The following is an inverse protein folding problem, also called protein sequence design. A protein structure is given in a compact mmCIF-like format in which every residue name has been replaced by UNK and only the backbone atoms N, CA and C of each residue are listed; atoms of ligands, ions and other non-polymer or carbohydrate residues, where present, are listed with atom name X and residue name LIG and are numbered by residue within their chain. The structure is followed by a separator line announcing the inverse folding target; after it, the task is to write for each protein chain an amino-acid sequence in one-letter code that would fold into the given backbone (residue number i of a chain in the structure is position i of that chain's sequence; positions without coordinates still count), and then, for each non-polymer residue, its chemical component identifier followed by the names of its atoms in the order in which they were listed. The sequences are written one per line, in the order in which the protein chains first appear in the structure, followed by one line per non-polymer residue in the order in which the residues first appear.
data_IF_398475325680
#
_entry.id   IF_398475325680
#
_cell.length_a   1.000
_cell.length_b   1.000
_cell.length_c   1.000
_cell.angle_alpha   90.00
_cell.angle_beta   90.00
_cell.angle_gamma   90.00
#
_symmetry.space_group_name_H-M   'P 1'
#
loop_
_entity.id
_entity.type
_entity.pdbx_description
1 polymer ?
#
# COMPACT_ATOMS: atom_id res chain seq x y z
N UNK A 1 -18.41 -54.44 -0.59
CA UNK A 1 -19.56 -53.63 -0.33
C UNK A 1 -19.54 -52.78 0.66
N UNK A 2 -19.84 -51.06 0.73
CA UNK A 2 -19.17 -50.33 1.01
C UNK A 2 -18.64 -49.86 2.09
N UNK A 3 -18.09 -48.82 1.55
CA UNK A 3 -16.82 -48.13 1.80
C UNK A 3 -16.99 -46.43 1.27
N UNK A 4 -17.46 -46.12 0.65
CA UNK A 4 -17.64 -44.36 0.06
C UNK A 4 -19.14 -43.93 0.38
N UNK A 5 -19.00 -43.82 1.87
CA UNK A 5 -19.53 -42.11 2.35
C UNK A 5 -18.86 -41.60 3.39
N UNK A 6 -17.81 -41.75 3.60
CA UNK A 6 -17.09 -41.26 5.32
C UNK A 6 -16.25 -39.92 4.41
N UNK A 7 -15.84 -40.13 3.53
CA UNK A 7 -14.63 -39.01 2.94
C UNK A 7 -15.76 -37.45 2.51
N UNK A 8 -16.63 -37.41 1.95
CA UNK A 8 -17.29 -36.51 2.23
C UNK A 8 -17.91 -35.52 3.55
N UNK A 9 -18.36 -36.42 4.56
CA UNK A 9 -18.43 -35.40 5.82
C UNK A 9 -17.18 -34.51 6.47
N UNK A 10 -16.19 -34.38 6.01
CA UNK A 10 -15.12 -34.10 6.20
C UNK A 10 -14.79 -32.90 5.58
N UNK A 11 -15.26 -32.64 4.68
CA UNK A 11 -15.73 -31.16 3.00
C UNK A 11 -16.20 -29.98 3.66
N UNK A 12 -17.36 -30.54 4.46
CA UNK A 12 -18.27 -29.76 5.01
C UNK A 12 -17.85 -29.11 6.35
N UNK A 13 -16.77 -29.28 6.88
CA UNK A 13 -16.85 -28.64 8.15
C UNK A 13 -16.14 -27.40 7.99
N UNK A 14 -15.60 -26.39 7.26
CA UNK A 14 -14.86 -25.34 6.78
C UNK A 14 -16.21 -24.60 6.71
N UNK A 15 -16.58 -23.89 7.33
CA UNK A 15 -17.68 -22.32 7.16
C UNK A 15 -17.02 -21.57 6.37
N UNK A 16 -17.99 -21.13 5.54
CA UNK A 16 -17.27 -19.61 4.65
C UNK A 16 -16.14 -18.84 4.48
N UNK A 17 -16.31 -18.34 5.73
CA UNK A 17 -15.13 -17.65 6.30
C UNK A 17 -13.16 -18.17 5.98
N UNK A 18 -13.16 -18.93 5.27
CA UNK A 18 -11.68 -19.26 4.63
C UNK A 18 -11.42 -18.17 3.55
N UNK A 19 -11.59 -16.85 3.58
CA UNK A 19 -10.93 -16.22 2.71
C UNK A 19 -9.81 -16.28 3.13
N UNK A 20 -8.52 -16.74 2.17
CA UNK A 20 -7.41 -17.02 2.38
C UNK A 20 -7.00 -15.49 1.82
N UNK A 21 -6.96 -14.92 3.34
CA UNK A 21 -6.68 -13.42 2.99
C UNK A 21 -4.72 -13.41 1.91
N UNK A 22 -5.17 -13.35 0.96
CA UNK A 22 -3.98 -13.44 -0.33
C UNK A 22 -3.35 -11.37 0.01
N UNK A 23 -2.66 -11.75 0.94
CA UNK A 23 -1.86 -10.67 1.06
C UNK A 23 -0.58 -10.02 -0.82
N UNK A 24 -1.12 -9.43 -0.56
CA UNK A 24 -0.50 -8.79 -1.89
C UNK A 24 0.69 -8.40 -2.08
N UNK A 25 1.54 -8.49 -2.31
CA UNK A 25 2.95 -8.08 -1.69
C UNK A 25 3.63 -7.25 -3.20
N UNK A 26 3.56 -5.50 -3.23
CA UNK A 26 4.41 -5.00 -4.14
C UNK A 26 5.93 -4.61 -4.14
N UNK A 27 6.53 -5.44 -4.92
CA UNK A 27 8.26 -4.96 -5.49
C UNK A 27 8.71 -4.39 -6.62
N UNK A 28 9.35 -3.84 -6.32
CA UNK A 28 10.53 -3.48 -7.55
C UNK A 28 9.88 -1.56 -7.46
N UNK A 29 10.92 -1.28 -8.35
CA UNK A 29 11.14 0.04 -8.89
C UNK A 29 10.83 0.31 -9.93
N UNK A 30 10.01 1.00 -10.58
CA UNK A 30 9.68 1.24 -11.94
C UNK A 30 9.48 2.77 -12.42
N UNK A 31 10.00 3.29 -13.59
CA UNK A 31 9.64 4.39 -14.18
C UNK A 31 8.58 4.82 -15.00
N UNK A 32 7.84 5.54 -14.64
CA UNK A 32 6.40 5.94 -15.58
C UNK A 32 6.34 7.67 -15.47
N UNK A 33 5.07 7.94 -16.63
CA UNK A 33 4.89 8.93 -16.66
C UNK A 33 3.45 9.76 -16.77
N UNK A 34 3.19 11.13 -15.66
CA UNK A 34 1.68 11.11 -15.90
C UNK A 34 1.93 12.32 -17.19
N UNK A 35 0.43 12.21 -17.68
CA UNK A 35 0.18 13.13 -19.43
C UNK A 35 -0.15 14.49 -18.20
N UNK A 36 -0.41 15.38 -18.96
CA UNK A 36 -0.92 16.57 -18.74
C UNK A 36 -2.24 16.43 -18.37
N UNK A 37 -2.96 15.73 -18.27
CA UNK A 37 -4.47 15.67 -17.06
C UNK A 37 -3.96 15.44 -16.13
N UNK A 38 -2.89 14.67 -15.93
CA UNK A 38 -2.59 14.01 -14.26
C UNK A 38 -2.32 12.48 -13.95
N UNK A 39 -2.74 11.80 -15.49
CA UNK A 39 -3.58 10.48 -15.58
C UNK A 39 -1.97 9.53 -15.81
N UNK A 40 -1.76 8.57 -15.08
CA UNK A 40 -0.83 7.77 -15.03
C UNK A 40 -0.89 6.19 -15.18
N UNK A 41 -0.42 5.90 -15.63
CA UNK A 41 -0.59 4.01 -16.09
C UNK A 41 0.17 2.93 -14.86
N UNK A 42 -0.77 2.76 -13.99
CA UNK A 42 -0.06 1.54 -13.21
C UNK A 42 0.61 0.53 -13.57
N UNK A 43 1.78 0.11 -12.87
CA UNK A 43 2.55 -0.83 -14.05
C UNK A 43 2.07 -2.40 -13.86
N UNK A 44 2.35 -2.87 -15.21
CA UNK A 44 1.72 -4.51 -15.51
C UNK A 44 1.91 -5.38 -14.01
N UNK A 45 2.82 -4.71 -13.20
CA UNK A 45 2.79 -6.07 -12.84
C UNK A 45 2.47 -5.62 -10.90
N UNK A 46 2.11 -4.98 -10.72
CA UNK A 46 1.37 -4.12 -9.56
C UNK A 46 -0.54 -4.64 -10.05
N UNK A 47 -0.59 -4.11 -11.13
CA UNK A 47 -1.68 -4.39 -11.47
C UNK A 47 -2.33 -6.19 -11.68
N UNK A 48 -1.20 -6.88 -11.85
CA UNK A 48 -1.47 -8.09 -12.04
C UNK A 48 -1.69 -8.84 -10.46
N UNK A 49 -0.93 -7.63 -9.53
CA UNK A 49 -0.87 -8.53 -8.18
C UNK A 49 -1.97 -7.81 -7.53
N UNK A 50 -3.00 -6.63 -7.84
CA UNK A 50 -4.26 -6.31 -7.08
C UNK A 50 -5.34 -6.75 -8.09
N UNK A 51 -4.63 -7.61 -9.34
CA UNK A 51 -6.17 -8.92 -9.67
C UNK A 51 -6.01 -9.77 -8.97
N UNK A 52 -5.37 -10.77 -8.53
CA UNK A 52 -5.06 -11.44 -7.63
C UNK A 52 -5.91 -11.27 -6.58
N UNK A 53 -5.68 -10.28 -5.76
CA UNK A 53 -6.74 -9.99 -4.31
C UNK A 53 -8.07 -9.22 -4.71
N UNK A 54 -8.63 -9.44 -5.96
CA UNK A 54 -9.98 -8.59 -6.70
C UNK A 54 -10.40 -7.48 -6.17
N UNK A 55 -8.96 -6.44 -6.04
CA UNK A 55 -9.35 -5.17 -5.90
C UNK A 55 -9.19 -4.36 -6.95
N UNK A 56 -9.84 -3.49 -7.27
CA UNK A 56 -9.77 -2.77 -8.13
C UNK A 56 -10.23 -0.77 -7.32
N UNK A 57 -10.14 -1.19 -6.54
CA UNK A 57 -10.16 0.38 -5.44
C UNK A 57 -9.42 0.14 -4.88
N UNK A 58 -8.76 1.79 -4.92
CA UNK A 58 -7.22 1.94 -3.97
C UNK A 58 -7.35 3.44 -3.49
N UNK A 59 -7.21 3.49 -2.77
CA UNK A 59 -7.12 4.91 -1.71
C UNK A 59 -5.19 5.46 -2.10
N UNK A 60 -5.56 7.25 -2.63
CA UNK A 60 -4.29 7.55 -2.84
C UNK A 60 -4.27 8.90 -1.85
N UNK A 61 -3.04 8.79 -1.14
CA UNK A 61 -2.89 10.37 -0.06
C UNK A 61 -1.39 11.12 -0.17
N UNK A 62 -0.73 12.15 0.54
CA UNK A 62 0.27 11.99 0.35
C UNK A 62 1.30 11.59 1.38
N UNK A 63 2.47 10.62 1.35
CA UNK A 63 3.09 10.25 2.82
C UNK A 63 3.03 11.47 3.72
N UNK A 64 3.09 10.92 5.07
CA UNK A 64 3.15 11.82 6.48
C UNK A 64 4.25 12.43 6.21
N UNK A 65 5.66 11.80 5.56
CA UNK A 65 7.20 12.13 6.58
C UNK A 65 7.53 12.41 4.97
N UNK A 66 7.66 11.90 3.69
CA UNK A 66 8.00 11.66 2.73
C UNK A 66 7.34 12.85 1.97
N UNK A 67 8.35 13.19 1.13
CA UNK A 67 7.76 13.68 -0.22
C UNK A 67 7.48 13.33 -1.04
N UNK A 68 6.76 12.40 -0.77
CA UNK A 68 5.63 10.92 -1.85
C UNK A 68 4.36 11.12 -1.81
N UNK A 69 3.83 10.47 -2.67
CA UNK A 69 2.23 10.13 -2.51
C UNK A 69 2.25 8.26 -2.43
N UNK A 70 1.46 7.88 -1.91
CA UNK A 70 1.14 6.86 -0.85
C UNK A 70 -0.14 5.80 -1.71
N UNK A 71 -0.52 4.66 -2.28
CA UNK A 71 -1.36 4.37 -3.31
C UNK A 71 -1.83 2.65 -2.40
N UNK A 72 -2.87 2.98 -1.79
CA UNK A 72 -3.04 2.01 -0.96
C UNK A 72 -4.15 0.79 -1.31
N UNK A 73 -4.01 -0.50 -1.50
CA UNK A 73 -5.23 -1.33 -2.05
C UNK A 73 -6.61 -0.92 -0.85
N UNK A 74 -7.78 -0.91 -0.93
CA UNK A 74 -8.64 -0.57 -0.14
C UNK A 74 -8.29 -0.96 0.96
N UNK A 75 -8.20 -2.64 1.45
CA UNK A 75 -8.27 -3.21 2.18
C UNK A 75 -7.23 -2.76 3.17
N UNK A 76 -6.01 -2.14 2.45
CA UNK A 76 -4.58 -2.63 3.39
C UNK A 76 -4.92 -1.06 4.06
N UNK A 77 -5.62 0.14 2.84
CA UNK A 77 -6.28 1.57 4.00
C UNK A 77 -7.28 1.45 5.01
N UNK A 78 -8.48 0.12 4.76
CA UNK A 78 -9.41 0.24 6.01
C UNK A 78 -8.59 -0.64 7.54
N UNK A 79 -7.77 -1.54 6.92
CA UNK A 79 -6.50 -2.02 8.50
C UNK A 79 -6.02 -1.42 8.89
N UNK A 80 -5.28 -0.24 7.95
CA UNK A 80 -4.67 1.01 8.79
C UNK A 80 -5.50 2.12 9.51
N UNK A 81 -6.66 2.17 9.09
CA UNK A 81 -7.51 3.32 9.65
C UNK A 81 -8.10 2.69 10.66
N UNK A 82 -8.65 1.58 10.90
CA UNK A 82 -8.81 0.40 11.85
C UNK A 82 -7.75 0.48 12.89
N UNK A 83 -6.42 0.41 12.54
CA UNK A 83 -5.69 0.30 14.28
C UNK A 83 -5.32 1.76 14.73
N UNK A 84 -5.37 2.80 13.71
CA UNK A 84 -5.49 4.56 13.78
C UNK A 84 -6.46 4.46 15.11
N UNK A 85 -7.63 3.94 14.61
CA UNK A 85 -8.49 4.09 15.48
C UNK A 85 -8.63 3.38 16.41
N UNK A 86 -8.41 2.68 16.68
CA UNK A 86 -7.96 1.88 17.91
C UNK A 86 -7.35 2.53 19.11
N UNK A 87 -5.82 2.92 18.62
CA UNK A 87 -5.25 4.23 19.19
C UNK A 87 -5.81 5.60 19.60
N UNK A 88 -6.96 6.23 19.15
CA UNK A 88 -7.08 7.58 19.39
C UNK A 88 -8.66 7.06 20.76
N UNK A 89 -8.63 8.44 21.69
CA UNK A 89 -9.49 8.47 22.80
C UNK A 89 -9.94 9.23 21.20
N UNK A 90 -11.54 9.27 21.91
CA UNK A 90 -12.44 9.94 20.77
C UNK A 90 -12.46 11.20 21.49
N UNK A 91 -12.76 11.22 22.54
CA UNK A 91 -12.68 12.32 23.56
C UNK A 91 -12.07 13.67 23.57
N UNK A 92 -10.59 12.99 23.21
CA UNK A 92 -9.74 13.84 22.63
C UNK A 92 -9.49 15.04 21.80
N UNK A 93 -9.60 16.10 21.87
CA UNK A 93 -9.60 17.11 20.82
C UNK A 93 -8.45 17.00 20.01
N UNK A 94 -7.72 16.94 20.11
CA UNK A 94 -6.38 16.93 19.64
C UNK A 94 -6.28 15.98 18.76
N UNK A 95 -5.97 14.36 19.63
CA UNK A 95 -6.14 13.39 18.31
C UNK A 95 -7.11 13.38 17.40
N UNK A 96 -8.66 13.55 17.71
CA UNK A 96 -9.72 14.10 16.98
C UNK A 96 -8.98 14.69 15.81
N UNK A 97 -8.41 15.79 15.93
CA UNK A 97 -7.81 16.89 14.96
C UNK A 97 -6.57 15.88 13.89
N UNK A 98 -6.14 15.36 14.44
CA UNK A 98 -4.79 14.58 13.88
C UNK A 98 -5.61 13.18 12.59
N UNK A 99 -6.83 12.66 13.89
CA UNK A 99 -7.32 11.74 12.64
C UNK A 99 -8.30 12.34 11.43
N UNK A 100 -8.82 13.16 11.79
CA UNK A 100 -9.46 13.98 10.41
C UNK A 100 -8.50 14.66 9.77
N UNK A 101 -7.37 15.06 9.62
CA UNK A 101 -6.64 15.43 9.25
C UNK A 101 -6.01 14.26 8.12
N UNK A 102 -5.95 12.94 8.82
CA UNK A 102 -5.36 12.20 7.90
C UNK A 102 -6.25 11.10 6.95
N UNK A 103 -7.40 11.92 7.31
CA UNK A 103 -8.32 11.04 6.79
C UNK A 103 -9.02 11.99 5.45
N UNK A 104 -8.85 13.09 5.32
CA UNK A 104 -9.39 14.01 4.83
C UNK A 104 -7.90 13.78 3.37
N UNK A 105 -7.21 14.11 3.65
CA UNK A 105 -6.25 13.77 2.77
C UNK A 105 -5.83 12.72 1.64
N UNK A 106 -7.14 11.96 2.12
CA UNK A 106 -6.72 10.74 1.37
C UNK A 106 -7.84 11.50 -0.24
N UNK A 107 -7.94 10.14 -0.82
CA UNK A 107 -8.36 10.35 -1.96
C UNK A 107 -9.11 8.84 -2.38
N UNK A 108 -10.45 8.14 -2.80
CA UNK A 108 -10.17 6.98 -3.75
C UNK A 108 -10.00 7.12 -4.62
N UNK A 109 -9.50 6.38 -5.49
CA UNK A 109 -8.80 6.52 -6.74
C UNK A 109 -9.38 5.01 -7.61
N UNK A 110 -9.68 5.07 -9.01
CA UNK A 110 -9.91 3.46 -9.60
C UNK A 110 -9.26 3.63 -11.00
N UNK A 111 -9.03 2.27 -10.92
CA UNK A 111 -8.03 1.95 -12.57
C UNK A 111 -8.96 1.74 -14.05
N UNK A 112 -9.06 2.86 -14.56
CA UNK A 112 -10.02 2.81 -15.82
C UNK A 112 -9.60 1.50 -16.50
N UNK A 113 -10.19 0.87 -17.80
CA UNK A 113 -10.15 -0.06 -18.49
C UNK A 113 -8.52 -0.77 -19.03
N UNK A 114 -7.75 0.39 -19.37
CA UNK A 114 -6.13 0.43 -19.71
C UNK A 114 -5.87 0.50 -18.49
N UNK A 115 -6.11 0.54 -17.32
CA UNK A 115 -5.00 0.30 -16.37
C UNK A 115 -4.71 1.63 -15.79
N UNK A 116 -5.38 2.96 -16.06
CA UNK A 116 -4.56 3.92 -16.02
C UNK A 116 -5.80 4.11 -14.64
N UNK A 117 -5.17 5.43 -13.70
CA UNK A 117 -5.84 6.28 -12.34
C UNK A 117 -5.32 8.15 -12.96
N UNK A 118 -6.08 8.49 -12.19
CA UNK A 118 -5.76 9.81 -12.11
C UNK A 118 -4.77 10.24 -10.61
N UNK A 119 -3.98 10.80 -11.10
CA UNK A 119 -3.51 11.42 -9.69
C UNK A 119 -4.04 13.24 -9.74
N UNK A 120 -4.65 13.77 -8.55
CA UNK A 120 -5.27 15.16 -8.91
C UNK A 120 -4.11 15.80 -9.01
N UNK A 121 -4.37 16.99 -9.77
CA UNK A 121 -2.71 17.88 -9.52
C UNK A 121 -2.37 18.48 -8.26
N UNK A 122 -3.15 18.48 -7.33
CA UNK A 122 -2.44 18.86 -6.03
C UNK A 122 -2.05 18.08 -5.19
N UNK A 123 -2.00 16.59 -5.59
CA UNK A 123 -0.89 15.54 -5.24
C UNK A 123 0.33 15.51 -5.90
N UNK A 124 0.05 15.94 -7.24
CA UNK A 124 1.36 15.89 -7.93
C UNK A 124 2.03 17.23 -7.55
N UNK A 125 1.71 18.16 -7.52
CA UNK A 125 2.47 19.49 -6.57
C UNK A 125 2.83 19.00 -5.25
N UNK A 126 2.39 18.58 -4.80
CA UNK A 126 2.53 17.81 -3.31
C UNK A 126 4.02 17.00 -3.15
N UNK A 127 3.97 16.25 -3.84
CA UNK A 127 4.91 15.46 -4.27
C UNK A 127 6.13 15.38 -5.28
N UNK A 128 5.78 17.41 -5.76
CA UNK A 128 7.14 17.52 -6.71
C UNK A 128 6.91 16.58 -8.02
N UNK A 129 5.85 16.08 -8.36
CA UNK A 129 5.75 15.44 -9.62
C UNK A 129 5.46 16.56 -11.18
N UNK A 130 6.16 16.78 -11.82
CA UNK A 130 5.98 17.61 -13.07
C UNK A 130 5.14 16.30 -14.28
N UNK A 131 6.03 15.62 -14.25
CA UNK A 131 5.99 14.68 -15.81
C UNK A 131 6.29 12.95 -15.28
N UNK A 132 7.46 13.22 -14.88
CA UNK A 132 8.31 11.76 -14.64
C UNK A 132 8.41 11.50 -13.15
N UNK A 133 7.92 10.29 -12.79
CA UNK A 133 7.78 9.98 -11.44
C UNK A 133 7.97 8.21 -12.03
N UNK A 134 8.54 7.47 -10.42
CA UNK A 134 8.43 6.08 -10.20
C UNK A 134 7.54 5.67 -9.07
N UNK A 135 7.23 4.49 -9.28
CA UNK A 135 6.82 3.71 -8.75
C UNK A 135 7.43 2.65 -7.71
N UNK A 136 7.52 2.42 -6.48
CA UNK A 136 8.46 1.69 -5.94
C UNK A 136 7.02 1.10 -5.15
N UNK A 137 7.21 -0.16 -5.04
CA UNK A 137 6.23 -0.98 -4.28
C UNK A 137 7.08 -1.50 -2.94
N UNK A 138 6.33 -1.29 -1.82
CA UNK A 138 6.64 -1.38 -0.51
C UNK A 138 5.90 -2.38 0.24
N UNK A 139 6.07 -3.44 0.22
CA UNK A 139 4.99 -4.79 0.58
C UNK A 139 3.53 -4.67 0.26
N UNK A 140 3.00 -3.95 1.17
CA UNK A 140 1.34 -4.09 0.92
C UNK A 140 0.81 -2.58 0.15
N UNK A 141 2.18 -1.90 -0.15
CA UNK A 141 1.12 -0.18 -0.38
C UNK A 141 2.40 -0.25 -1.81
N UNK A 142 2.03 0.65 -2.45
CA UNK A 142 2.81 1.39 -3.72
C UNK A 142 3.08 3.04 -3.43
N UNK A 143 4.66 3.47 -3.77
CA UNK A 143 4.57 4.55 -3.35
C UNK A 143 5.20 5.48 -4.93
N UNK A 144 4.75 6.40 -5.15
CA UNK A 144 4.84 7.40 -5.75
C UNK A 144 5.63 8.59 -6.01
N UNK A 145 6.80 8.38 -6.84
CA UNK A 145 8.09 9.86 -6.33
C UNK A 145 8.41 10.30 -7.30
N UNK A 146 8.68 11.24 -6.89
CA UNK A 146 9.58 12.31 -8.52
C UNK A 146 10.42 11.85 -8.62
N UNK A 147 10.63 11.37 -10.04
CA UNK A 147 11.81 10.63 -10.77
C UNK A 147 13.03 11.38 -10.24
N UNK A 148 13.05 12.81 -10.08
CA UNK A 148 14.37 13.71 -9.29
C UNK A 148 14.55 13.16 -7.92
N UNK A 149 14.11 12.64 -6.72
CA UNK A 149 14.18 11.91 -5.66
C UNK A 149 14.38 11.16 -5.37
N UNK A 150 13.98 10.15 -6.20
CA UNK A 150 14.45 8.53 -6.30
C UNK A 150 15.53 8.43 -7.42
N UNK A 151 16.69 9.34 -7.59
CA UNK A 151 17.92 8.85 -8.14
C UNK A 151 19.12 9.05 -7.40
N UNK A 152 18.85 9.59 -6.24
CA UNK A 152 19.58 9.04 -4.85
C UNK A 152 18.78 8.43 -4.15
N UNK A 153 19.80 7.62 -3.38
CA UNK A 153 19.42 6.24 -2.56
C UNK A 153 18.72 6.76 -1.11
N UNK A 154 17.66 6.10 -0.59
CA UNK A 154 17.28 6.72 0.70
C UNK A 154 17.89 6.16 1.79
N UNK A 155 19.00 5.26 1.92
CA UNK A 155 20.41 5.30 2.79
C UNK A 155 21.39 5.10 1.97
N UNK A 156 22.58 5.28 2.46
CA UNK A 156 24.06 5.08 1.68
C UNK A 156 24.94 3.84 1.49
N UNK A 157 25.02 3.48 0.40
CA UNK A 157 25.00 1.72 0.18
C UNK A 157 26.00 1.33 1.14
N UNK A 158 26.67 2.09 1.79
CA UNK A 158 28.19 1.86 2.34
C UNK A 158 27.54 1.25 3.73
N UNK A 159 26.63 2.12 4.16
CA UNK A 159 25.46 2.44 5.69
C UNK A 159 24.56 1.24 5.66
N UNK A 160 24.06 0.69 4.64
CA UNK A 160 22.57 0.01 4.71
C UNK A 160 22.93 -1.39 4.85
N UNK A 161 24.23 -1.94 4.90
CA UNK A 161 24.14 -3.54 5.18
C UNK A 161 24.36 -4.25 7.00
N UNK A 162 24.64 -2.56 7.55
CA UNK A 162 25.39 -2.59 9.04
C UNK A 162 23.92 -2.02 9.88
N UNK A 163 23.13 -1.13 8.51
CA UNK A 163 21.82 -0.67 9.36
C UNK A 163 20.88 -1.73 9.55
N UNK A 164 20.69 -1.94 8.53
CA UNK A 164 19.83 -3.61 8.49
C UNK A 164 19.94 -4.83 9.21
N UNK A 165 21.38 -4.91 9.41
CA UNK A 165 21.63 -6.33 10.74
C UNK A 165 21.58 -5.64 12.02
N UNK A 166 21.90 -4.48 11.97
CA UNK A 166 20.73 -4.00 13.34
C UNK A 166 20.20 -3.92 13.84
N UNK A 167 18.89 -3.44 12.77
CA UNK A 167 17.29 -3.95 12.60
C UNK A 167 16.68 -5.30 12.95
N UNK A 168 17.54 -6.11 12.23
CA UNK A 168 17.32 -7.82 11.99
C UNK A 168 18.39 -8.53 13.73
N UNK A 169 19.14 -7.73 14.21
CA UNK A 169 19.48 -7.76 15.87
C UNK A 169 19.04 -7.78 16.85
N UNK A 170 18.26 -6.58 17.12
CA UNK A 170 17.27 -6.34 17.79
C UNK A 170 16.19 -6.83 18.04
N UNK A 171 15.81 -7.72 17.29
CA UNK A 171 14.33 -8.80 17.06
C UNK A 171 14.51 -9.52 18.19
N UNK A 172 16.20 -10.32 18.32
CA UNK A 172 16.20 -11.55 19.19
C UNK A 172 16.67 -11.48 20.96
N UNK A 173 15.99 -10.16 21.52
CA UNK A 173 16.54 -10.45 23.20
C UNK A 173 14.93 -9.90 23.92
N UNK A 174 14.19 -10.02 23.01
CA UNK A 174 12.41 -10.27 23.85
C UNK A 174 12.22 -11.23 24.32
N UNK A 175 12.68 -12.46 24.72
CA UNK A 175 12.13 -13.79 25.08
C UNK A 175 13.13 -14.33 26.19
N UNK A 176 13.10 -14.37 27.16
CA UNK A 176 13.51 -14.57 28.42
C UNK A 176 12.72 -14.17 29.63
#
# INVERSE_FOLDING_TARGET
MEKSGEVWSFLCNFGPETYYNVRVRFLGNIEAKADTKGRAFLPAVFRKALQVSGEDRLVLRKDVYEQCLVLYPEQVWNEQLDILRQRLNRWDKKQWQIFRQYVSDAEVVTLDGNGRFLIPKRYLKLAGIEQDLKFIGVDDTIEIWSKERCDAPFVEPADFGSALQELMGQNGEETE
#
